data_IF_685363578347
#
_entry.id   IF_685363578347
#
_cell.length_a   1.000
_cell.length_b   1.000
_cell.length_c   1.000
_cell.angle_alpha   90.00
_cell.angle_beta   90.00
_cell.angle_gamma   90.00
#
_symmetry.space_group_name_H-M   'P 1'
#
loop_
_entity.id
_entity.type
_entity.pdbx_description
1 polymer ?
#
# COMPACT_ATOMS: atom_id res chain seq x y z
N UNK A 1 12.70 8.46 -11.71
CA UNK A 1 13.41 7.06 -11.45
C UNK A 1 12.74 6.43 -10.19
N UNK A 2 13.38 4.88 -10.11
CA UNK A 2 13.02 4.10 -8.72
C UNK A 2 12.57 4.47 -7.38
N UNK A 3 14.06 5.93 -7.60
CA UNK A 3 14.61 6.15 -6.32
C UNK A 3 13.69 7.22 -5.84
N UNK A 4 12.97 7.63 -6.59
CA UNK A 4 11.53 8.31 -6.43
C UNK A 4 10.35 8.23 -6.62
N UNK A 5 10.05 6.99 -7.07
CA UNK A 5 8.57 6.56 -6.55
C UNK A 5 8.22 6.03 -5.75
N UNK A 6 7.40 6.93 -5.26
CA UNK A 6 6.68 6.03 -4.10
C UNK A 6 5.63 4.99 -3.75
N UNK A 7 5.45 4.28 -5.04
CA UNK A 7 4.90 2.94 -5.47
C UNK A 7 5.65 2.07 -6.47
N UNK A 8 5.64 0.80 -6.13
CA UNK A 8 7.11 -0.01 -6.41
C UNK A 8 6.31 -1.46 -7.02
N UNK A 9 6.30 -1.08 -8.51
CA UNK A 9 5.66 -3.04 -8.57
C UNK A 9 6.73 -3.64 -9.37
N UNK A 10 6.82 -5.04 -8.77
CA UNK A 10 7.91 -6.25 -8.83
C UNK A 10 6.70 -7.42 -9.64
N UNK A 11 7.54 -7.59 -10.57
CA UNK A 11 7.43 -9.09 -11.48
C UNK A 11 7.84 -10.11 -10.60
N UNK A 12 6.95 -10.38 -9.42
CA UNK A 12 8.25 -11.21 -8.21
C UNK A 12 6.83 -12.33 -7.45
N UNK A 13 6.63 -13.10 -7.13
CA UNK A 13 5.87 -13.91 -6.48
C UNK A 13 6.39 -13.58 -4.83
N UNK A 14 5.33 -13.03 -4.68
CA UNK A 14 5.52 -12.81 -2.72
C UNK A 14 5.90 -14.25 -2.09
N UNK A 15 6.79 -14.22 -1.10
CA UNK A 15 7.10 -14.87 -0.01
C UNK A 15 5.87 -15.99 0.54
N UNK A 16 5.62 -17.25 0.69
CA UNK A 16 4.97 -17.69 1.86
C UNK A 16 4.77 -17.09 2.97
N UNK A 17 3.60 -16.96 3.65
CA UNK A 17 3.44 -16.45 4.86
C UNK A 17 2.69 -17.60 5.71
N UNK A 18 2.72 -17.51 6.77
CA UNK A 18 1.95 -18.54 8.18
C UNK A 18 0.53 -17.73 8.19
N UNK A 19 -0.12 -17.93 8.39
CA UNK A 19 -1.75 -17.48 8.67
C UNK A 19 -2.41 -18.89 9.43
N UNK A 20 -2.65 -18.46 10.82
CA UNK A 20 -3.10 -19.65 11.43
C UNK A 20 -2.74 -20.78 11.85
N UNK A 21 -1.35 -20.98 11.32
CA UNK A 21 -0.13 -22.45 11.66
C UNK A 21 0.04 -22.52 10.25
N UNK A 22 -1.29 -22.21 9.15
CA UNK A 22 -1.06 -22.82 7.75
C UNK A 22 -0.15 -21.73 6.15
N UNK A 23 1.02 -22.66 5.87
CA UNK A 23 1.65 -21.89 5.17
C UNK A 23 0.95 -21.69 3.62
N UNK A 24 0.57 -20.51 3.74
CA UNK A 24 -0.10 -20.22 2.04
C UNK A 24 0.55 -19.25 1.73
N UNK A 25 0.26 -19.57 0.00
CA UNK A 25 0.59 -18.67 -1.04
C UNK A 25 -0.35 -17.53 -1.86
N UNK A 26 0.32 -16.23 -2.14
CA UNK A 26 -0.81 -15.51 -2.42
C UNK A 26 -0.10 -15.08 -3.99
N UNK A 27 -0.33 -14.89 -4.75
CA UNK A 27 -0.52 -14.33 -6.50
C UNK A 27 -0.08 -13.03 -6.24
N UNK A 28 -0.36 -12.22 -5.19
CA UNK A 28 -0.05 -10.93 -4.82
C UNK A 28 0.21 -10.51 -3.45
N UNK A 29 1.17 -9.40 -3.46
CA UNK A 29 0.87 -8.95 -1.53
C UNK A 29 1.14 -7.23 -2.00
N UNK A 30 0.58 -6.46 -1.04
CA UNK A 30 1.01 -5.20 -1.21
C UNK A 30 1.92 -4.74 0.12
N UNK A 31 2.99 -3.99 0.34
CA UNK A 31 3.47 -3.94 1.51
C UNK A 31 3.84 -2.18 1.46
N UNK A 32 3.43 -1.51 2.66
CA UNK A 32 3.54 -0.43 2.96
C UNK A 32 4.57 -0.17 4.15
N UNK A 33 5.48 0.40 3.79
CA UNK A 33 6.60 1.53 4.93
C UNK A 33 6.55 3.01 4.69
N UNK A 34 6.58 3.79 5.93
CA UNK A 34 6.20 4.78 5.81
C UNK A 34 7.74 5.24 6.44
N UNK A 35 8.64 5.89 5.40
CA UNK A 35 9.83 6.26 5.57
C UNK A 35 9.90 7.66 5.80
N UNK A 36 11.74 8.02 6.46
CA UNK A 36 11.61 9.63 6.57
C UNK A 36 12.65 9.78 5.14
N UNK A 37 12.30 10.75 4.77
CA UNK A 37 13.16 11.05 3.67
C UNK A 37 13.56 12.75 3.34
N UNK A 38 14.89 13.14 3.19
CA UNK A 38 15.13 14.28 2.81
C UNK A 38 14.89 14.71 0.91
N UNK A 39 13.84 15.48 0.94
CA UNK A 39 13.60 16.38 -0.04
C UNK A 39 13.99 17.31 -0.20
N UNK A 40 14.71 18.06 -1.24
CA UNK A 40 14.88 19.54 -0.79
C UNK A 40 15.35 20.75 0.26
N UNK A 41 16.16 19.28 0.91
CA UNK A 41 16.84 19.85 2.28
C UNK A 41 15.41 20.27 3.77
N UNK A 42 14.60 19.33 3.06
CA UNK A 42 13.64 18.58 4.09
C UNK A 42 13.32 17.76 4.25
N UNK A 43 13.00 17.11 5.61
CA UNK A 43 12.41 16.18 6.03
C UNK A 43 11.37 15.89 5.94
N UNK A 44 10.59 14.76 5.44
CA UNK A 44 9.20 14.45 5.22
C UNK A 44 8.97 12.93 5.51
N UNK A 45 8.19 12.77 5.85
CA UNK A 45 7.30 11.24 5.58
C UNK A 45 6.67 11.09 4.54
N UNK A 46 7.33 9.98 4.18
CA UNK A 46 6.53 9.53 2.26
C UNK A 46 6.14 7.61 2.88
N UNK A 47 5.40 7.65 1.92
CA UNK A 47 4.88 6.12 1.77
C UNK A 47 6.11 5.36 0.85
N UNK A 48 6.37 4.75 1.07
CA UNK A 48 7.23 3.71 0.46
C UNK A 48 5.96 2.34 0.33
N UNK A 49 5.37 2.10 -0.83
CA UNK A 49 4.77 0.96 -1.03
C UNK A 49 5.13 0.03 -2.24
N UNK A 50 5.41 -1.25 -1.63
CA UNK A 50 6.15 -2.07 -2.73
C UNK A 50 4.67 -3.30 -2.98
N UNK A 51 4.45 -3.33 -4.00
CA UNK A 51 3.41 -4.09 -5.04
C UNK A 51 4.34 -5.63 -5.50
N UNK A 52 4.01 -6.42 -5.28
CA UNK A 52 4.29 -7.70 -6.37
C UNK A 52 3.02 -8.58 -6.90
N UNK A 53 3.43 -8.82 -7.60
CA UNK A 53 2.51 -9.49 -8.72
C UNK A 53 3.66 -10.80 -9.02
N UNK A 54 2.76 -12.38 -8.69
CA UNK A 54 3.50 -13.40 -9.28
C UNK A 54 3.40 -13.30 -10.85
N UNK A 55 4.61 -13.66 -11.45
CA UNK A 55 4.64 -13.78 -13.03
C UNK A 55 4.23 -15.39 -13.49
N UNK A 56 4.09 -15.45 -14.31
CA UNK A 56 3.02 -16.79 -15.02
C UNK A 56 1.65 -16.88 -14.81
N UNK A 57 1.11 -15.85 -14.28
CA UNK A 57 0.00 -15.83 -14.05
C UNK A 57 -0.91 -15.80 -15.40
N UNK A 58 -1.99 -16.13 -15.92
CA UNK A 58 -2.97 -15.92 -17.11
C UNK A 58 -3.31 -14.67 -17.25
N UNK A 59 -3.48 -14.10 -18.10
CA UNK A 59 -3.95 -12.55 -18.58
C UNK A 59 -4.66 -11.76 -17.41
N UNK A 60 -6.02 -12.79 -17.29
CA UNK A 60 -7.41 -12.11 -16.57
C UNK A 60 -6.72 -12.23 -15.04
N UNK A 61 -6.02 -13.00 -14.46
CA UNK A 61 -5.83 -13.43 -12.87
C UNK A 61 -4.62 -12.26 -13.03
N UNK A 62 -4.05 -12.04 -14.09
CA UNK A 62 -2.41 -10.93 -13.37
C UNK A 62 -3.27 -9.99 -13.43
N UNK A 63 -4.38 -9.52 -14.71
CA UNK A 63 -4.90 -8.30 -13.87
C UNK A 63 -6.24 -8.13 -13.16
N UNK A 64 -6.73 -9.11 -12.96
CA UNK A 64 -7.16 -9.03 -11.12
C UNK A 64 -6.58 -9.43 -9.93
N UNK A 65 -5.31 -9.36 -9.90
CA UNK A 65 -4.26 -9.34 -8.82
C UNK A 65 -3.56 -8.13 -8.74
N UNK A 66 -3.20 -7.82 -10.17
CA UNK A 66 -2.65 -6.36 -9.91
C UNK A 66 -4.02 -5.16 -9.82
N UNK A 67 -5.13 -5.08 -10.05
CA UNK A 67 -6.24 -4.08 -9.47
C UNK A 67 -6.03 -4.34 -8.06
N UNK A 68 -6.13 -5.64 -7.40
CA UNK A 68 -6.50 -6.23 -6.07
C UNK A 68 -5.15 -5.40 -5.09
N UNK A 69 -3.89 -5.50 -6.14
CA UNK A 69 -2.66 -4.83 -4.82
C UNK A 69 -2.98 -3.92 -4.93
N UNK A 70 -2.99 -3.03 -6.18
CA UNK A 70 -2.93 -1.77 -6.56
C UNK A 70 -4.22 -0.84 -5.72
N UNK A 71 -5.22 -1.37 -5.42
CA UNK A 71 -6.28 -1.01 -4.72
C UNK A 71 -5.86 -1.06 -3.28
N UNK A 72 -5.15 -1.83 -2.45
CA UNK A 72 -4.11 -1.59 -1.23
C UNK A 72 -3.49 -0.26 -1.66
N UNK A 73 -2.63 -0.63 -2.44
CA UNK A 73 -1.05 0.79 -2.37
C UNK A 73 -2.31 1.93 -3.12
N UNK A 74 -3.10 2.33 -3.44
CA UNK A 74 -3.73 3.53 -3.14
C UNK A 74 -4.92 3.86 -1.45
N UNK A 75 -4.73 3.11 -0.92
CA UNK A 75 -4.72 3.28 0.73
C UNK A 75 -6.19 2.71 0.93
N UNK A 76 -6.79 1.33 -0.03
CA UNK A 76 -7.71 0.57 0.62
C UNK A 76 -7.14 -0.63 1.36
N UNK A 77 -7.10 -0.42 2.36
CA UNK A 77 -6.34 -1.61 2.96
C UNK A 77 -6.71 -2.49 3.45
N UNK A 78 -8.37 -2.45 3.93
CA UNK A 78 -9.30 -3.39 4.18
C UNK A 78 -9.85 -4.75 2.74
N UNK A 79 -10.08 -5.56 3.36
CA UNK A 79 -11.11 -6.41 2.24
C UNK A 79 -12.51 -6.12 2.33
N UNK A 80 -13.09 -6.22 1.05
CA UNK A 80 -14.47 -6.44 0.51
C UNK A 80 -15.07 -7.65 1.28
N UNK A 81 -16.63 -8.21 1.71
CA UNK A 81 -17.05 -9.04 1.67
C UNK A 81 -17.96 -9.34 0.26
N UNK A 82 -18.24 -8.60 -0.78
CA UNK A 82 -18.34 -8.88 -1.64
C UNK A 82 -17.41 -9.06 -3.35
N UNK A 83 -18.23 -10.21 -3.88
CA UNK A 83 -17.23 -11.37 -4.34
C UNK A 83 -17.42 -9.72 -6.13
N UNK A 84 -17.73 -8.86 -6.09
CA UNK A 84 -17.50 -8.17 -7.25
C UNK A 84 -16.85 -6.96 -6.92
N UNK A 85 -16.05 -7.01 -5.64
CA UNK A 85 -15.35 -5.66 -5.93
C UNK A 85 -13.92 -5.89 -5.78
N UNK A 86 -13.06 -5.41 -6.42
CA UNK A 86 -11.76 -5.70 -6.49
C UNK A 86 -10.77 -6.29 -5.34
N UNK A 87 -11.39 -5.43 -4.43
CA UNK A 87 -10.47 -5.70 -2.78
C UNK A 87 -11.38 -6.94 -1.44
N UNK A 88 -12.23 -8.01 -2.46
CA UNK A 88 -13.15 -9.21 -2.02
C UNK A 88 -12.21 -10.08 -1.55
N UNK A 89 -12.30 -10.43 -0.58
CA UNK A 89 -11.35 -11.53 0.27
C UNK A 89 -10.90 -13.00 -0.73
N UNK A 90 -12.48 -13.37 -1.42
CA UNK A 90 -12.32 -14.30 -2.38
C UNK A 90 -13.41 -14.06 -4.16
N UNK A 91 -12.43 -13.57 -5.05
CA UNK A 91 -13.43 -13.12 -6.01
C UNK A 91 -13.88 -14.19 -6.81
N UNK A 92 -14.69 -15.21 -5.79
CA UNK A 92 -15.27 -16.33 -6.57
C UNK A 92 -14.64 -16.97 -7.77
N UNK A 93 -15.59 -17.32 -8.97
CA UNK A 93 -15.12 -18.46 -9.64
C UNK A 93 -14.23 -17.31 -10.91
N UNK A 94 -15.11 -15.89 -10.77
CA UNK A 94 -14.30 -15.45 -12.18
C UNK A 94 -13.49 -13.82 -11.29
N UNK A 95 -12.49 -13.79 -12.26
CA UNK A 95 -11.34 -12.79 -11.84
C UNK A 95 -12.65 -11.27 -11.99
N UNK A 96 -12.25 -10.37 -10.79
CA UNK A 96 -12.77 -9.05 -10.86
C UNK A 96 -11.79 -8.16 -11.77
N UNK A 97 -12.04 -8.11 -13.36
CA UNK A 97 -11.44 -7.37 -14.19
C UNK A 97 -11.45 -5.57 -13.99
N UNK A 98 -12.44 -5.14 -13.58
CA UNK A 98 -12.73 -3.57 -13.22
C UNK A 98 -13.38 -3.33 -11.89
N UNK A 99 -12.84 -2.07 -11.63
CA UNK A 99 -13.19 -1.55 -10.15
C UNK A 99 -15.22 -1.40 -10.13
N UNK A 100 -15.31 -1.85 -9.02
CA UNK A 100 -16.99 -2.18 -8.79
C UNK A 100 -17.54 -0.46 -8.76
N UNK A 101 -18.30 0.28 -8.17
CA UNK A 101 -18.84 1.60 -8.22
C UNK A 101 -18.54 2.33 -6.46
N UNK A 102 -18.61 0.83 -5.78
CA UNK A 102 -18.00 1.11 -4.59
C UNK A 102 -16.70 1.15 -4.56
N UNK A 103 -15.59 -0.14 -4.79
CA UNK A 103 -14.55 0.56 -4.83
C UNK A 103 -14.30 1.82 -5.21
N UNK A 104 -15.15 2.32 -6.46
CA UNK A 104 -14.60 3.84 -7.01
C UNK A 104 -15.03 4.66 -5.63
N UNK A 105 -16.26 4.74 -5.44
CA UNK A 105 -16.68 5.92 -4.27
C UNK A 105 -15.36 5.60 -2.91
N UNK A 106 -15.08 4.48 -2.75
CA UNK A 106 -14.56 4.27 -1.23
C UNK A 106 -13.23 4.75 -1.77
N UNK A 107 -12.49 4.81 -2.79
CA UNK A 107 -11.01 5.28 -3.58
C UNK A 107 -11.40 6.95 -3.02
N UNK A 108 -12.12 7.40 -3.64
CA UNK A 108 -12.41 8.95 -3.93
C UNK A 108 -12.71 9.37 -2.85
N UNK A 109 -13.26 8.82 -1.35
CA UNK A 109 -13.61 9.43 -0.16
C UNK A 109 -11.84 9.31 0.52
N UNK A 110 -10.90 8.06 0.19
CA UNK A 110 -9.85 8.04 0.77
C UNK A 110 -8.94 9.10 0.19
N UNK A 111 -9.19 8.94 -0.60
CA UNK A 111 -8.80 10.56 -1.46
C UNK A 111 -8.35 11.65 -1.20
N UNK A 112 -9.83 11.87 -0.63
CA UNK A 112 -10.37 13.45 -0.46
C UNK A 112 -9.61 13.43 1.48
N UNK A 113 -9.23 12.46 2.18
CA UNK A 113 -8.86 12.71 3.30
C UNK A 113 -7.38 13.04 3.43
N UNK A 114 -7.29 14.00 4.71
CA UNK A 114 -6.14 14.23 5.04
C UNK A 114 -5.59 13.92 5.40
N UNK A 115 -4.01 14.07 4.98
CA UNK A 115 -2.77 13.07 5.58
C UNK A 115 -1.56 14.05 5.55
N UNK A 116 -0.87 13.46 6.67
CA UNK A 116 0.27 13.79 6.77
C UNK A 116 1.87 13.36 6.18
N UNK A 117 1.65 13.08 5.24
CA UNK A 117 2.52 12.60 3.84
C UNK A 117 2.73 13.60 3.15
N UNK A 118 3.79 14.00 2.83
CA UNK A 118 4.46 14.80 2.10
C UNK A 118 4.96 16.31 3.03
N UNK A 119 4.44 16.17 4.16
CA UNK A 119 4.87 17.34 4.93
C UNK A 119 5.68 17.42 5.78
N UNK A 120 6.88 18.52 5.88
CA UNK A 120 8.00 18.59 6.16
C UNK A 120 7.73 18.60 7.80
N UNK A 121 8.23 17.49 8.49
CA UNK A 121 8.82 16.92 9.65
C UNK A 121 9.81 18.15 10.34
N UNK A 122 9.04 18.68 11.72
CA UNK A 122 9.62 19.75 12.62
C UNK A 122 10.53 19.21 13.20
N UNK A 123 11.72 19.90 13.34
CA UNK A 123 12.56 19.64 14.57
C UNK A 123 12.27 19.18 15.57
N UNK A 124 12.09 17.87 16.81
CA UNK A 124 11.83 17.75 18.17
C UNK A 124 12.47 18.97 18.34
N UNK A 125 11.57 19.25 19.60
CA UNK A 125 11.82 20.86 20.39
C UNK A 125 13.07 20.15 21.33
N UNK A 126 14.39 20.68 21.29
CA UNK A 126 15.59 20.15 21.91
C UNK A 126 14.82 20.39 23.60
N UNK A 127 14.95 19.90 24.33
CA UNK A 127 14.69 19.68 26.40
C UNK A 127 15.45 21.10 26.04
N UNK A 128 14.76 22.30 26.45
CA UNK A 128 15.77 23.59 27.18
C UNK A 128 16.79 22.96 28.10
N UNK A 129 18.16 23.00 27.92
CA UNK A 129 19.12 23.36 28.85
C UNK A 129 18.97 23.57 29.89
N UNK A 130 18.68 22.73 30.85
CA UNK A 130 18.62 23.26 32.29
C UNK A 130 19.69 23.85 32.54
N UNK A 131 19.60 25.65 32.82
CA UNK A 131 20.72 26.33 33.23
C UNK A 131 20.53 25.60 35.27
N UNK A 132 21.69 24.97 35.37
CA UNK A 132 22.22 24.87 36.95
C UNK A 132 22.34 25.99 37.50
N UNK A 133 21.50 26.06 38.48
CA UNK A 133 22.03 27.75 39.38
C UNK A 133 22.86 27.09 40.15
N UNK A 134 24.12 28.50 40.04
CA UNK A 134 25.53 27.94 41.15
C UNK A 134 24.79 28.49 42.16
#
# INVERSE_FOLDING_TARGET
SPEQANVLIHRQRPARRQVAGVWRASNGRTQLQVVDVQRQGRRRLEPLVKVMVSPGLRAEALQATALHELGHAFGLWGHSSVPTDVLAISQGERPVLVPSQRDRLTLEWVMQQTTRFGSTLRKPIEPAESESPE
#
